data_IF_297224321211
#
_entry.id   IF_297224321211
#
_cell.length_a   1.000
_cell.length_b   1.000
_cell.length_c   1.000
_cell.angle_alpha   90.00
_cell.angle_beta   90.00
_cell.angle_gamma   90.00
#
_symmetry.space_group_name_H-M   'P 1'
#
loop_
_entity.id
_entity.type
_entity.pdbx_description
1 polymer ?
#
# COMPACT_ATOMS: atom_id res chain seq x y z
N UNK A 1 24.28 2.91 -20.03
CA UNK A 1 25.41 3.61 -19.26
C UNK A 1 24.25 5.10 -19.62
N UNK A 2 23.62 5.45 -18.44
CA UNK A 2 22.71 6.56 -17.74
C UNK A 2 23.72 8.00 -17.14
N UNK A 3 22.77 9.07 -17.40
CA UNK A 3 23.54 9.95 -17.23
C UNK A 3 23.14 10.37 -16.04
N UNK A 4 23.32 10.42 -14.65
CA UNK A 4 22.46 11.07 -13.56
C UNK A 4 22.14 12.21 -13.68
N UNK A 5 22.81 13.31 -14.51
CA UNK A 5 22.66 14.63 -14.43
C UNK A 5 21.19 14.81 -15.50
N UNK A 6 20.97 14.10 -16.52
CA UNK A 6 19.68 14.12 -17.05
C UNK A 6 18.94 13.68 -15.89
N UNK A 7 18.84 13.76 -14.94
CA UNK A 7 17.50 13.49 -13.99
C UNK A 7 16.83 14.27 -13.62
N UNK A 8 15.63 14.30 -13.61
CA UNK A 8 14.37 15.56 -12.99
C UNK A 8 13.55 14.79 -11.94
N UNK A 9 13.02 16.11 -11.47
CA UNK A 9 11.14 15.16 -10.68
C UNK A 9 10.39 14.56 -11.65
N UNK A 10 10.77 14.49 -12.74
CA UNK A 10 9.81 14.21 -13.79
C UNK A 10 10.20 12.95 -14.30
N UNK A 11 11.30 12.33 -14.10
CA UNK A 11 12.11 11.28 -14.78
C UNK A 11 11.84 10.23 -13.72
N UNK A 12 11.31 9.29 -14.49
CA UNK A 12 11.26 7.47 -13.70
C UNK A 12 12.19 6.81 -14.33
N UNK A 13 13.08 6.30 -13.57
CA UNK A 13 13.86 5.30 -13.76
C UNK A 13 13.51 3.66 -13.60
N UNK A 14 13.57 3.16 -14.68
CA UNK A 14 13.07 1.26 -14.42
C UNK A 14 14.46 0.84 -14.94
N UNK A 15 14.47 -0.25 -13.65
CA UNK A 15 16.16 -0.77 -13.20
C UNK A 15 15.23 -2.50 -13.25
N UNK A 16 15.58 -3.03 -14.53
CA UNK A 16 15.12 -4.58 -14.76
C UNK A 16 16.37 -5.38 -14.36
N UNK A 17 15.85 -6.47 -13.97
CA UNK A 17 16.16 -7.82 -13.65
C UNK A 17 17.39 -8.91 -14.85
N UNK A 18 17.90 -9.34 -14.83
CA UNK A 18 18.87 -10.00 -15.83
C UNK A 18 17.82 -11.03 -16.79
N UNK A 19 16.43 -10.98 -16.52
CA UNK A 19 15.50 -11.60 -17.60
C UNK A 19 14.40 -10.21 -18.42
N UNK A 20 15.09 -9.38 -18.06
CA UNK A 20 13.80 -8.25 -18.45
C UNK A 20 14.51 -7.71 -20.07
N UNK A 21 14.09 -7.74 -21.01
CA UNK A 21 13.98 -7.54 -22.53
C UNK A 21 13.56 -6.78 -22.79
N UNK A 22 13.23 -5.93 -23.87
CA UNK A 22 12.87 -5.02 -25.17
C UNK A 22 12.34 -5.88 -26.10
N UNK A 23 10.54 -5.56 -25.92
CA UNK A 23 10.08 -6.40 -27.51
C UNK A 23 8.96 -5.46 -27.80
N UNK A 24 8.95 -4.87 -28.95
CA UNK A 24 8.25 -3.99 -29.67
C UNK A 24 8.26 -1.96 -29.02
N UNK A 25 9.51 -1.76 -28.43
CA UNK A 25 9.67 -0.61 -27.87
C UNK A 25 8.73 -0.84 -26.18
N UNK A 26 8.21 -1.83 -25.54
CA UNK A 26 7.94 -2.02 -24.18
C UNK A 26 8.99 -2.65 -23.80
N UNK A 27 9.25 -2.27 -22.07
CA UNK A 27 10.25 -2.54 -21.29
C UNK A 27 9.46 -4.04 -20.84
N UNK A 28 9.84 -5.22 -20.76
CA UNK A 28 9.23 -6.31 -20.13
C UNK A 28 10.32 -6.99 -18.63
N UNK A 29 9.69 -6.90 -18.14
CA UNK A 29 10.16 -7.97 -17.15
C UNK A 29 9.03 -8.97 -16.48
N UNK A 30 9.58 -10.03 -16.93
CA UNK A 30 8.94 -11.52 -16.50
C UNK A 30 9.04 -11.38 -14.98
N UNK A 31 7.51 -12.12 -14.53
CA UNK A 31 7.78 -12.23 -13.16
C UNK A 31 7.53 -13.64 -12.60
N UNK A 32 7.82 -14.30 -13.68
CA UNK A 32 7.81 -16.05 -13.19
C UNK A 32 5.87 -16.66 -13.07
N UNK A 33 5.11 -16.19 -13.20
CA UNK A 33 3.92 -16.60 -12.65
C UNK A 33 3.32 -17.54 -14.22
N UNK A 34 4.31 -18.49 -14.80
CA UNK A 34 3.43 -18.79 -16.04
C UNK A 34 3.50 -20.09 -15.43
N UNK A 35 3.70 -21.11 -14.58
CA UNK A 35 3.82 -21.95 -14.30
C UNK A 35 2.95 -22.26 -12.99
N UNK A 36 1.45 -22.87 -13.33
CA UNK A 36 0.70 -23.25 -12.24
C UNK A 36 0.63 -24.30 -10.88
N UNK A 37 2.00 -24.68 -11.29
CA UNK A 37 2.61 -25.27 -10.30
C UNK A 37 4.15 -24.03 -9.36
N UNK A 38 4.43 -23.38 -9.83
CA UNK A 38 4.98 -22.12 -9.31
C UNK A 38 4.08 -21.19 -8.64
N UNK A 39 3.22 -20.61 -8.82
CA UNK A 39 2.58 -19.80 -7.88
C UNK A 39 2.38 -20.11 -6.38
N UNK A 40 2.46 -21.54 -6.08
CA UNK A 40 2.49 -21.66 -4.82
C UNK A 40 3.68 -21.28 -4.05
N UNK A 41 4.73 -21.61 -5.16
CA UNK A 41 6.09 -21.75 -4.64
C UNK A 41 6.85 -20.68 -4.37
N UNK A 42 6.21 -19.11 -5.58
CA UNK A 42 5.97 -18.08 -5.50
C UNK A 42 5.82 -17.72 -3.65
N UNK A 43 4.58 -17.51 -3.79
CA UNK A 43 3.79 -17.05 -2.51
C UNK A 43 4.62 -17.60 -1.26
N UNK A 44 4.73 -19.12 -0.80
CA UNK A 44 5.84 -19.23 0.17
C UNK A 44 7.08 -18.32 -0.42
N UNK A 45 7.89 -18.28 -1.20
CA UNK A 45 8.91 -17.72 -1.16
C UNK A 45 8.74 -16.01 -0.61
N UNK A 46 7.56 -15.56 -1.19
CA UNK A 46 7.18 -14.20 -1.22
C UNK A 46 6.62 -14.45 0.61
N UNK A 47 6.35 -14.88 1.13
CA UNK A 47 5.75 -14.72 2.44
C UNK A 47 7.36 -14.69 3.55
N UNK A 48 8.28 -15.95 3.29
CA UNK A 48 9.20 -16.43 3.94
C UNK A 48 10.36 -15.01 3.56
N UNK A 49 10.17 -13.84 2.81
CA UNK A 49 11.04 -12.89 2.30
C UNK A 49 10.42 -11.84 4.08
N UNK A 50 8.99 -11.78 3.52
CA UNK A 50 8.25 -11.01 4.32
C UNK A 50 8.47 -11.45 6.09
N UNK A 51 8.56 -12.55 6.53
CA UNK A 51 8.85 -13.28 7.79
C UNK A 51 10.21 -12.48 8.25
N UNK A 52 10.93 -12.76 7.43
CA UNK A 52 12.85 -12.54 7.95
C UNK A 52 12.40 -10.69 8.02
N UNK A 53 12.10 -10.44 7.07
CA UNK A 53 12.15 -8.63 7.16
C UNK A 53 11.50 -8.15 8.62
N UNK A 54 10.43 -8.72 8.32
CA UNK A 54 9.92 -8.78 9.92
C UNK A 54 10.74 -9.10 11.55
N UNK A 55 11.32 -10.09 11.53
CA UNK A 55 12.12 -10.34 12.45
C UNK A 55 13.17 -9.67 12.44
N UNK A 56 13.64 -9.31 11.46
CA UNK A 56 14.88 -8.21 11.18
C UNK A 56 14.40 -6.95 11.67
N UNK A 57 13.16 -6.68 11.42
CA UNK A 57 12.79 -5.00 11.77
C UNK A 57 12.47 -4.95 13.09
N UNK A 58 12.21 -6.04 13.62
CA UNK A 58 11.31 -6.13 15.52
C UNK A 58 12.71 -6.35 16.21
N UNK A 59 13.72 -6.56 15.73
CA UNK A 59 15.19 -6.76 16.19
C UNK A 59 15.93 -5.70 16.38
N UNK A 60 15.69 -4.70 15.31
CA UNK A 60 16.02 -3.15 14.90
C UNK A 60 15.16 -2.42 15.85
N UNK A 61 14.00 -2.15 16.23
CA UNK A 61 13.04 -1.09 16.92
C UNK A 61 13.82 -0.86 18.41
N UNK A 62 14.23 0.34 18.13
CA UNK A 62 14.65 0.94 19.44
C UNK A 62 13.96 0.72 20.73
N UNK A 63 12.51 1.02 20.62
CA UNK A 63 11.82 0.65 22.10
C UNK A 63 11.24 -0.69 21.93
N UNK A 64 11.29 -1.52 22.38
CA UNK A 64 11.32 -2.62 22.90
C UNK A 64 9.62 -3.06 23.75
N UNK A 65 8.75 -2.05 23.91
CA UNK A 65 7.70 -1.84 24.83
C UNK A 65 6.63 -1.37 23.95
N UNK A 66 6.92 -1.33 22.76
CA UNK A 66 5.47 -0.86 21.95
C UNK A 66 4.02 -1.92 21.73
N UNK A 67 3.53 -1.29 22.04
CA UNK A 67 2.13 -1.97 21.75
C UNK A 67 1.82 -2.86 20.92
N UNK A 68 1.02 -3.95 21.11
CA UNK A 68 1.06 -5.34 19.81
C UNK A 68 0.93 -4.40 18.66
N UNK A 69 -0.77 -3.65 18.98
CA UNK A 69 -1.37 -3.46 17.80
C UNK A 69 -0.59 -2.37 16.93
N UNK A 70 0.41 -1.46 17.75
CA UNK A 70 1.01 -0.34 17.33
C UNK A 70 1.76 -1.01 16.75
N UNK A 71 2.61 -1.79 17.47
CA UNK A 71 3.67 -2.40 16.81
C UNK A 71 3.36 -3.19 15.13
N UNK A 72 2.34 -3.99 14.70
CA UNK A 72 1.73 -4.18 13.83
C UNK A 72 1.67 -3.56 12.46
N UNK A 73 1.23 -1.67 13.23
CA UNK A 73 1.35 -1.34 12.08
C UNK A 73 2.65 -1.00 11.45
N UNK A 74 3.46 -0.26 12.54
CA UNK A 74 5.08 -0.21 12.66
C UNK A 74 5.75 -0.32 11.90
N UNK A 75 5.77 -2.35 11.71
CA UNK A 75 6.76 -3.19 11.16
C UNK A 75 6.23 -3.19 9.56
N UNK A 76 4.93 -3.48 9.64
CA UNK A 76 4.15 -2.91 8.09
C UNK A 76 4.62 -1.58 7.57
N UNK A 77 4.46 -0.63 8.18
CA UNK A 77 5.17 0.82 7.45
C UNK A 77 6.36 0.79 7.41
N UNK A 78 7.53 0.25 8.17
CA UNK A 78 8.75 0.18 7.59
C UNK A 78 9.28 -0.85 6.84
N UNK A 79 8.18 -1.81 7.04
CA UNK A 79 8.55 -2.90 5.75
C UNK A 79 8.53 -2.49 4.88
N UNK A 80 7.72 -1.80 4.08
CA UNK A 80 7.15 -0.84 3.01
C UNK A 80 8.07 0.63 2.67
N UNK A 81 8.67 1.19 3.62
CA UNK A 81 9.07 2.47 3.40
C UNK A 81 10.86 1.86 3.32
N UNK A 82 11.25 0.72 4.21
CA UNK A 82 12.32 0.81 4.46
C UNK A 82 12.86 1.83 5.19
N UNK A 83 12.16 2.65 6.13
CA UNK A 83 12.61 3.53 7.03
C UNK A 83 11.93 3.68 8.71
N UNK A 84 13.24 3.46 9.35
CA UNK A 84 13.05 3.34 10.78
C UNK A 84 12.85 4.61 11.46
N UNK A 85 12.50 6.00 10.60
CA UNK A 85 12.41 6.76 10.92
C UNK A 85 10.59 6.96 11.70
N UNK A 86 10.16 6.44 10.68
CA UNK A 86 8.82 5.65 10.81
C UNK A 86 8.33 5.64 12.69
N UNK A 87 9.37 5.19 13.77
CA UNK A 87 9.13 4.58 14.68
C UNK A 87 8.71 5.90 16.00
N UNK A 88 9.29 7.24 15.23
CA UNK A 88 9.42 8.35 15.66
C UNK A 88 7.82 9.15 15.14
N UNK A 89 7.39 8.73 14.28
CA UNK A 89 6.49 9.71 13.40
C UNK A 89 5.11 8.85 13.23
N UNK A 90 4.92 7.43 13.21
CA UNK A 90 3.64 6.67 13.17
C UNK A 90 3.43 6.80 14.69
N UNK A 91 2.05 7.48 14.75
CA UNK A 91 0.76 7.72 15.84
C UNK A 91 -0.10 6.59 15.70
N UNK A 92 -0.43 6.16 16.64
CA UNK A 92 -2.04 5.19 16.68
C UNK A 92 -3.11 5.54 18.32
N UNK A 93 -3.96 5.80 18.14
CA UNK A 93 -4.33 5.99 19.44
C UNK A 93 -4.20 4.55 20.34
N UNK A 94 -3.95 4.00 21.44
CA UNK A 94 -4.26 2.99 22.08
C UNK A 94 -5.40 2.12 22.24
N UNK A 95 -5.10 1.30 21.56
CA UNK A 95 -5.98 0.02 20.76
C UNK A 95 -7.07 0.54 19.37
N UNK A 96 -6.19 1.33 18.70
CA UNK A 96 -6.97 1.74 17.47
C UNK A 96 -6.96 0.84 16.14
N UNK A 97 -5.70 -0.14 16.44
CA UNK A 97 -5.74 -1.12 15.37
C UNK A 97 -6.66 -2.30 15.56
N UNK A 98 -6.10 -2.47 17.04
CA UNK A 98 -6.91 -3.75 17.23
C UNK A 98 -8.48 -3.46 16.90
N UNK A 99 -9.05 -2.34 17.27
CA UNK A 99 -10.67 -2.16 17.46
C UNK A 99 -10.90 -1.58 15.81
N UNK A 100 -10.31 -1.23 15.16
CA UNK A 100 -10.80 -1.34 14.25
C UNK A 100 -11.01 -2.73 13.31
N UNK A 101 -9.70 -3.45 13.26
CA UNK A 101 -9.64 -5.06 12.90
C UNK A 101 -10.87 -5.85 13.60
N UNK A 102 -11.19 -5.46 14.88
CA UNK A 102 -12.54 -6.57 15.38
C UNK A 102 -13.67 -6.09 14.72
N UNK A 103 -13.81 -4.43 14.35
CA UNK A 103 -15.11 -3.78 14.00
C UNK A 103 -15.26 -4.14 12.46
N UNK A 104 -14.24 -4.84 12.22
CA UNK A 104 -14.51 -5.20 10.56
C UNK A 104 -14.57 -6.37 10.92
N UNK A 105 -14.10 -7.36 11.57
CA UNK A 105 -14.52 -9.15 11.93
C UNK A 105 -16.59 -8.74 12.33
N UNK A 106 -16.50 -8.03 12.91
CA UNK A 106 -17.64 -7.67 13.00
C UNK A 106 -18.98 -7.25 12.18
N UNK A 107 -18.73 -6.58 11.01
CA UNK A 107 -18.93 -6.49 10.32
C UNK A 107 -20.00 -5.35 10.49
N UNK A 108 -18.98 -4.27 11.63
CA UNK A 108 -19.55 -2.87 11.63
C UNK A 108 -19.50 -2.00 10.31
N UNK A 109 -18.63 -1.96 9.71
CA UNK A 109 -18.90 -1.46 7.98
C UNK A 109 -18.18 -1.94 7.50
N UNK A 110 -18.72 -1.86 5.78
CA UNK A 110 -18.86 -2.70 4.64
C UNK A 110 -17.39 -1.96 3.78
N UNK A 111 -17.00 -0.63 3.69
CA UNK A 111 -16.45 0.26 2.95
C UNK A 111 -15.37 0.65 3.38
N UNK A 112 -14.01 0.61 2.43
CA UNK A 112 -12.94 0.78 2.84
C UNK A 112 -13.00 1.97 1.85
N UNK A 113 -12.42 3.38 2.23
CA UNK A 113 -12.04 4.75 0.97
C UNK A 113 -10.80 5.27 1.21
N UNK A 114 -10.58 5.04 0.02
CA UNK A 114 -8.95 5.84 -0.66
C UNK A 114 -9.02 6.64 -1.36
N UNK A 115 -8.01 7.64 -1.11
CA UNK A 115 -7.89 8.78 -1.88
C UNK A 115 -7.20 9.22 -2.67
N UNK A 116 -6.65 7.71 -3.18
CA UNK A 116 -6.25 7.47 -4.83
C UNK A 116 -6.57 6.07 -5.14
N UNK A 117 -6.59 5.69 -6.82
CA UNK A 117 -6.96 4.89 -7.01
C UNK A 117 -5.81 3.28 -6.92
N UNK A 118 -4.36 3.73 -6.84
CA UNK A 118 -3.28 2.96 -6.58
C UNK A 118 -3.49 2.45 -5.57
N UNK A 119 -4.13 3.34 -3.92
CA UNK A 119 -4.13 2.00 -2.93
C UNK A 119 -5.60 1.35 -2.71
N UNK A 120 -6.36 1.55 -3.84
CA UNK A 120 -7.66 0.75 -3.81
C UNK A 120 -7.33 -0.30 -5.05
N UNK A 121 -6.44 -0.12 -5.33
CA UNK A 121 -6.22 -1.28 -6.70
C UNK A 121 -4.92 -2.31 -5.75
N UNK A 122 -4.46 -1.52 -4.91
CA UNK A 122 -3.74 -2.34 -3.45
C UNK A 122 -4.25 -3.47 -2.99
N UNK A 123 -5.46 -3.06 -2.43
CA UNK A 123 -6.07 -3.70 -1.83
C UNK A 123 -6.65 -5.37 -2.11
N UNK A 124 -6.09 -6.40 -1.18
CA UNK A 124 -5.90 -8.04 -2.38
C UNK A 124 -7.93 -8.06 -1.59
N UNK A 125 -8.62 -8.20 -3.11
CA UNK A 125 -9.43 -8.61 -3.76
C UNK A 125 -10.07 -9.81 -2.87
N UNK A 126 -9.73 -10.60 -2.44
CA UNK A 126 -9.88 -12.01 -2.23
C UNK A 126 -10.07 -11.79 -0.06
N UNK A 127 -9.71 -10.91 0.32
CA UNK A 127 -9.84 -10.42 1.48
C UNK A 127 -10.94 -9.59 2.02
N UNK A 128 -11.05 -8.49 0.69
CA UNK A 128 -12.11 -7.92 0.27
C UNK A 128 -13.82 -8.61 0.48
N UNK A 129 -13.56 -9.70 -0.63
CA UNK A 129 -14.75 -10.74 -0.53
C UNK A 129 -14.68 -11.69 0.59
N UNK A 130 -14.10 -11.66 1.48
CA UNK A 130 -13.98 -12.79 2.70
C UNK A 130 -14.57 -12.20 3.78
N UNK A 131 -13.77 -10.83 4.09
CA UNK A 131 -14.71 -9.41 4.92
C UNK A 131 -16.08 -9.45 4.77
N UNK A 132 -16.79 -9.14 3.35
CA UNK A 132 -17.64 -8.53 3.14
C UNK A 132 -17.65 -6.96 2.84
N UNK A 133 -16.08 -6.80 2.11
CA UNK A 133 -15.41 -5.53 2.57
C UNK A 133 -16.10 -5.12 0.63
N UNK A 134 -16.01 -3.70 0.74
CA UNK A 134 -15.96 -3.15 -0.91
C UNK A 134 -15.00 -1.76 -0.57
N UNK A 135 -14.04 -1.62 -1.46
CA UNK A 135 -13.30 -0.20 -1.34
C UNK A 135 -13.89 0.43 -2.92
N UNK A 136 -13.95 1.78 -2.36
CA UNK A 136 -14.15 3.05 -2.84
C UNK A 136 -13.55 3.89 -2.89
N UNK A 137 -13.24 4.90 -4.45
CA UNK A 137 -12.37 5.97 -4.60
C UNK A 137 -13.31 6.81 -5.14
N UNK A 138 -13.36 8.20 -4.81
CA UNK A 138 -13.92 9.50 -5.23
C UNK A 138 -12.98 10.25 -6.27
N UNK A 139 -11.43 9.85 -6.53
CA UNK A 139 -10.63 10.77 -7.18
C UNK A 139 -10.93 10.67 -9.03
N UNK A 140 -11.61 9.69 -9.60
CA UNK A 140 -12.45 10.06 -10.64
C UNK A 140 -13.99 9.96 -10.68
N UNK A 141 -14.79 10.51 -9.75
CA UNK A 141 -15.80 11.10 -9.63
C UNK A 141 -16.10 12.40 -10.11
N UNK A 142 -16.59 13.06 -11.44
CA UNK A 142 -16.65 13.95 -11.93
C UNK A 142 -17.12 15.23 -10.65
N UNK A 143 -17.56 14.84 -9.89
CA UNK A 143 -18.17 15.87 -8.65
C UNK A 143 -16.71 16.44 -8.20
N UNK A 144 -15.58 15.36 -7.93
CA UNK A 144 -14.66 15.85 -7.23
C UNK A 144 -13.64 16.73 -7.64
N UNK A 145 -13.83 17.17 -9.06
CA UNK A 145 -13.13 17.92 -9.71
C UNK A 145 -13.78 19.23 -9.92
N UNK A 146 -14.93 19.28 -9.60
CA UNK A 146 -15.93 20.70 -9.81
C UNK A 146 -15.92 20.93 -7.93
N UNK A 147 -15.83 20.27 -7.21
CA UNK A 147 -15.42 20.72 -5.48
C UNK A 147 -13.71 21.06 -5.49
N UNK A 148 -12.77 20.41 -6.31
CA UNK A 148 -11.23 20.92 -6.43
C UNK A 148 -11.34 22.22 -6.94
N UNK A 149 -12.15 22.18 -7.93
CA UNK A 149 -11.67 23.77 -8.71
C UNK A 149 -12.05 24.54 -7.53
N UNK A 150 -13.59 24.98 -7.17
CA UNK A 150 -14.60 25.19 -6.44
C UNK A 150 -13.48 25.90 -5.30
N UNK A 151 -13.20 25.18 -4.46
CA UNK A 151 -12.37 25.24 -2.86
C UNK A 151 -10.76 25.41 -3.51
N UNK A 152 -10.23 25.24 -4.32
CA UNK A 152 -8.91 25.44 -4.79
C UNK A 152 -8.04 24.32 -3.50
N UNK A 153 -8.38 22.99 -3.59
CA UNK A 153 -7.64 22.28 -3.25
C UNK A 153 -7.31 21.10 -3.94
N UNK A 154 -6.53 19.91 -3.51
CA UNK A 154 -6.41 18.11 -4.34
C UNK A 154 -7.83 18.01 -4.85
N UNK A 155 -7.53 17.18 -5.83
CA UNK A 155 -8.61 16.42 -6.26
C UNK A 155 -9.13 14.99 -5.01
N UNK A 156 -7.82 14.69 -4.40
CA UNK A 156 -7.26 13.78 -3.56
C UNK A 156 -8.46 14.07 -2.45
N UNK A 157 -8.16 15.45 -1.95
CA UNK A 157 -9.05 16.00 -0.86
C UNK A 157 -10.03 16.00 -1.09
N UNK A 158 -10.58 16.60 -2.45
CA UNK A 158 -12.20 16.68 -2.46
C UNK A 158 -12.57 15.19 -2.63
N UNK A 159 -11.89 14.15 -3.22
CA UNK A 159 -12.58 12.95 -3.25
C UNK A 159 -12.70 12.85 -1.75
N UNK A 160 -11.86 12.39 -1.04
CA UNK A 160 -12.35 11.88 0.06
C UNK A 160 -13.32 13.10 1.43
N UNK A 161 -13.36 14.50 0.66
CA UNK A 161 -14.66 14.62 1.44
C UNK A 161 -16.02 14.69 0.61
N UNK A 162 -16.32 13.94 -0.83
CA UNK A 162 -17.30 13.70 -0.97
C UNK A 162 -17.77 12.43 -0.53
N UNK A 163 -16.75 11.60 -0.10
CA UNK A 163 -16.87 9.95 0.68
C UNK A 163 -17.40 10.23 2.16
N UNK A 164 -17.06 11.59 2.52
CA UNK A 164 -17.63 12.22 3.53
C UNK A 164 -18.76 12.22 3.88
N UNK A 165 -19.36 13.09 2.62
CA UNK A 165 -20.94 13.27 2.51
C UNK A 165 -21.81 12.30 2.10
N UNK A 166 -21.46 11.15 1.93
CA UNK A 166 -22.10 9.82 0.89
C UNK A 166 -22.76 9.19 2.60
#
# INVERSE_FOLDING_TARGET
EFDPEELDMFTVVIIGNTQSYNFEGHFITPRGYYDEGTLDKDAKIGQAIMIESFRTINSELANPNIPLDHKWALIHSIHTTADFEMEKILYSDPGAVSSIYQAMLDGKFDTIITDVTMVASGIRKGMLERLGLQVKCYLNDPRTKELADLKGITRSQAGIRLAVEE
#
